data_IF_725438308161
#
_entry.id   IF_725438308161
#
_cell.length_a   1.000
_cell.length_b   1.000
_cell.length_c   1.000
_cell.angle_alpha   90.00
_cell.angle_beta   90.00
_cell.angle_gamma   90.00
#
_symmetry.space_group_name_H-M   'P 1'
#
loop_
_entity.id
_entity.type
_entity.pdbx_description
1 polymer ?
#
# COMPACT_ATOMS: atom_id res chain seq x y z
N UNK A 1 153.25 34.78 50.99
CA UNK A 1 153.55 34.44 52.32
C UNK A 1 154.67 33.15 52.06
N UNK A 2 155.72 33.62 51.88
CA UNK A 2 156.81 33.71 52.45
C UNK A 2 157.24 32.58 53.73
N UNK A 3 158.45 31.64 53.25
CA UNK A 3 159.59 31.24 53.51
C UNK A 3 159.91 29.85 53.14
N UNK A 4 161.40 29.88 52.33
CA UNK A 4 162.65 30.43 52.87
C UNK A 4 163.13 28.98 53.17
N UNK A 5 164.12 28.55 52.76
CA UNK A 5 165.12 28.78 52.68
C UNK A 5 166.18 27.99 51.37
N UNK A 6 167.41 28.10 50.99
CA UNK A 6 168.25 28.25 50.93
C UNK A 6 169.17 27.51 51.99
N UNK A 7 169.98 26.32 51.02
CA UNK A 7 171.73 26.75 51.76
C UNK A 7 173.05 25.37 50.79
N UNK A 8 173.49 26.73 49.77
CA UNK A 8 174.86 26.26 49.40
C UNK A 8 175.32 24.96 48.88
N UNK A 9 174.95 24.79 47.78
CA UNK A 9 176.84 24.03 47.01
C UNK A 9 178.23 25.76 47.48
N UNK A 10 179.32 24.74 48.83
CA UNK A 10 180.34 25.20 47.98
C UNK A 10 181.29 24.33 47.66
N UNK A 11 181.68 24.56 46.78
CA UNK A 11 182.71 23.91 45.83
C UNK A 11 184.66 23.61 47.40
N UNK A 12 185.01 22.56 47.48
CA UNK A 12 186.39 22.95 47.26
C UNK A 12 186.94 21.60 47.49
N UNK A 13 187.25 20.89 46.32
CA UNK A 13 189.11 20.19 46.44
C UNK A 13 189.25 19.59 47.23
N UNK A 14 189.12 18.21 47.64
CA UNK A 14 190.38 17.95 47.64
C UNK A 14 191.08 16.06 47.70
N UNK A 15 191.85 15.36 46.90
CA UNK A 15 192.21 13.94 47.15
C UNK A 15 191.21 13.19 46.38
N UNK A 16 191.87 13.18 45.17
CA UNK A 16 192.05 11.57 44.38
C UNK A 16 193.57 11.46 45.07
N UNK A 17 192.46 9.77 45.74
CA UNK A 17 193.87 8.81 45.32
C UNK A 17 193.06 8.15 46.29
N UNK A 18 192.21 7.57 45.72
CA UNK A 18 191.97 5.69 45.97
C UNK A 18 190.84 4.91 44.96
N UNK A 19 191.65 5.08 43.43
CA UNK A 19 192.95 3.95 43.53
C UNK A 19 192.06 2.53 43.61
N UNK A 20 191.65 1.86 42.35
CA UNK A 20 191.22 0.37 42.61
C UNK A 20 190.19 -0.40 42.89
N UNK A 21 188.97 0.09 42.86
CA UNK A 21 188.15 -0.85 43.22
C UNK A 21 186.89 -0.21 42.36
N UNK A 22 187.02 -0.02 41.40
CA UNK A 22 186.01 1.29 40.84
C UNK A 22 185.29 0.90 39.20
N UNK A 23 185.74 -0.12 39.07
CA UNK A 23 185.03 -0.62 37.58
C UNK A 23 183.22 -1.45 37.97
N UNK A 24 183.77 -2.14 39.18
CA UNK A 24 182.74 -3.00 39.77
C UNK A 24 181.34 -2.63 40.47
N UNK A 25 182.07 -1.00 41.29
CA UNK A 25 181.00 -0.25 41.44
C UNK A 25 180.17 0.36 40.41
N UNK A 26 180.79 0.84 39.51
CA UNK A 26 180.08 1.94 38.36
C UNK A 26 179.64 0.46 37.59
N UNK A 27 179.33 -0.74 37.00
CA UNK A 27 179.23 -1.51 36.62
C UNK A 27 177.80 -2.15 37.30
N UNK A 28 177.96 -1.72 38.21
CA UNK A 28 176.62 -2.14 39.45
C UNK A 28 175.54 -1.37 39.87
N UNK A 29 176.15 -0.21 39.59
CA UNK A 29 174.99 1.14 39.57
C UNK A 29 174.55 1.21 38.35
N UNK A 30 175.09 1.45 37.16
CA UNK A 30 174.48 1.06 35.62
C UNK A 30 174.15 -0.11 35.61
N UNK A 31 174.37 -1.10 36.27
CA UNK A 31 172.86 -2.41 36.48
C UNK A 31 171.73 -2.58 36.88
N UNK A 32 171.53 -1.50 38.34
CA UNK A 32 171.00 -1.22 38.96
C UNK A 32 170.13 0.22 38.55
N UNK A 33 170.69 0.85 37.80
CA UNK A 33 169.54 2.18 36.82
C UNK A 33 169.35 1.44 35.92
N UNK A 34 169.96 0.14 34.81
CA UNK A 34 168.83 -0.11 33.99
C UNK A 34 167.96 -0.70 34.48
N UNK A 35 168.01 -1.91 35.16
CA UNK A 35 166.81 -2.60 35.96
C UNK A 35 165.70 -1.37 36.44
N UNK A 36 166.25 -0.14 37.27
CA UNK A 36 165.09 0.94 37.76
C UNK A 36 164.44 1.40 36.42
N UNK A 37 165.03 1.85 35.20
CA UNK A 37 164.36 2.11 34.04
C UNK A 37 163.51 1.23 33.11
N UNK A 38 163.83 0.18 33.64
CA UNK A 38 162.97 -1.27 33.02
C UNK A 38 161.90 -1.25 33.77
N UNK A 39 161.81 -1.57 35.34
CA UNK A 39 161.01 -1.59 35.98
C UNK A 39 160.06 -0.10 36.36
N UNK A 40 160.58 0.73 35.85
CA UNK A 40 159.77 2.16 35.22
C UNK A 40 159.19 1.92 34.26
N UNK A 41 159.59 1.49 33.37
CA UNK A 41 159.11 1.08 31.72
C UNK A 41 157.74 0.49 31.42
N UNK A 42 158.14 -0.39 32.74
CA UNK A 42 156.92 -1.78 32.72
C UNK A 42 155.85 -1.08 33.69
N UNK A 43 156.35 -0.68 34.89
CA UNK A 43 155.29 -0.14 35.91
C UNK A 43 154.28 0.75 34.79
N UNK A 44 154.81 2.43 33.76
CA UNK A 44 154.21 2.67 32.79
C UNK A 44 153.00 2.04 32.18
N UNK A 45 154.23 0.95 31.16
CA UNK A 45 153.38 0.34 30.10
C UNK A 45 152.39 -0.75 30.98
N UNK A 46 152.04 -0.87 32.16
CA UNK A 46 151.00 -1.61 33.14
C UNK A 46 149.96 -0.64 33.32
N UNK A 47 150.42 0.59 33.69
CA UNK A 47 149.18 2.01 33.81
C UNK A 47 148.61 2.20 32.69
N UNK A 48 149.32 2.29 31.56
CA UNK A 48 148.38 2.79 30.19
C UNK A 48 147.46 1.63 30.37
N UNK A 49 148.13 0.10 29.94
CA UNK A 49 146.93 -1.15 29.65
C UNK A 49 146.16 -1.51 31.04
N UNK A 50 146.11 -1.04 31.67
CA UNK A 50 145.13 -0.86 33.13
C UNK A 50 144.05 0.31 32.76
N UNK A 51 144.56 1.44 32.41
CA UNK A 51 143.77 2.62 31.83
C UNK A 51 143.03 2.23 30.94
N UNK A 52 143.30 1.67 29.72
CA UNK A 52 142.72 1.10 28.84
C UNK A 52 141.55 0.00 29.01
N UNK A 53 141.71 -1.09 29.67
CA UNK A 53 140.93 -1.80 30.41
C UNK A 53 140.09 -1.29 31.30
N UNK A 54 140.39 -0.50 32.43
CA UNK A 54 139.84 0.41 32.74
C UNK A 54 138.05 1.04 32.32
N UNK A 55 138.63 1.79 31.46
CA UNK A 55 137.44 2.56 30.45
C UNK A 55 137.11 2.00 29.29
N UNK A 56 137.44 0.44 28.76
CA UNK A 56 136.23 -0.20 28.25
C UNK A 56 135.55 -0.85 29.20
N UNK A 57 135.83 -1.69 30.68
CA UNK A 57 134.92 -1.59 31.07
C UNK A 57 133.94 -0.62 31.93
N UNK A 58 133.97 0.56 32.03
CA UNK A 58 133.26 1.26 31.98
C UNK A 58 132.49 1.89 31.01
N UNK A 59 133.05 1.96 29.45
CA UNK A 59 132.16 1.90 28.20
C UNK A 59 130.90 0.40 27.98
N UNK A 60 131.57 -0.70 28.18
CA UNK A 60 130.43 -1.92 28.17
C UNK A 60 129.99 -1.40 29.65
N UNK A 61 130.16 -0.86 30.84
CA UNK A 61 128.91 -1.08 31.78
C UNK A 61 127.53 -0.14 31.52
N UNK A 62 127.98 0.87 30.51
CA UNK A 62 127.26 2.21 30.16
C UNK A 62 126.62 1.47 29.10
N UNK A 63 127.31 1.09 28.10
CA UNK A 63 126.45 0.01 27.48
C UNK A 63 125.07 -1.02 27.87
N UNK A 64 125.53 -1.39 28.53
CA UNK A 64 124.77 -2.70 29.68
C UNK A 64 124.00 -2.17 30.09
N UNK A 65 124.28 -1.00 30.71
CA UNK A 65 122.50 -0.08 31.35
C UNK A 65 121.86 0.56 30.38
N UNK A 66 122.15 1.10 29.32
CA UNK A 66 121.50 1.88 28.03
C UNK A 66 120.37 0.26 27.65
N UNK A 67 121.18 -1.12 27.55
CA UNK A 67 120.68 -2.17 27.00
C UNK A 67 119.03 -2.74 27.49
N UNK A 68 119.85 -2.37 29.22
CA UNK A 68 118.53 -2.34 30.18
C UNK A 68 117.50 -1.59 30.35
N UNK A 69 117.60 -0.66 30.18
CA UNK A 69 116.50 0.82 29.89
C UNK A 69 115.64 0.47 28.48
N UNK A 70 116.76 0.04 27.90
CA UNK A 70 115.82 -0.31 26.16
C UNK A 70 115.01 -1.90 26.35
N UNK A 71 115.54 -2.64 27.22
CA UNK A 71 114.75 -4.04 27.51
C UNK A 71 113.32 -3.72 28.13
N UNK A 72 113.63 -2.96 29.37
CA UNK A 72 112.65 -2.55 30.13
C UNK A 72 111.52 -1.45 29.04
N UNK A 73 111.67 -0.84 28.43
CA UNK A 73 111.12 -0.04 28.00
C UNK A 73 110.02 -1.41 26.91
N UNK A 74 110.80 -2.18 25.90
CA UNK A 74 110.43 -2.79 24.88
C UNK A 74 109.72 -3.81 25.87
N UNK A 75 109.71 -4.33 27.16
CA UNK A 75 109.08 -4.95 27.72
C UNK A 75 107.59 -4.87 28.54
N UNK A 76 107.54 -3.33 28.45
CA UNK A 76 106.25 -2.27 29.02
C UNK A 76 105.52 -2.28 27.90
N UNK A 77 106.11 -2.14 26.64
CA UNK A 77 105.55 -1.85 25.37
C UNK A 77 104.68 -3.28 24.77
N UNK A 78 105.39 -4.32 25.25
CA UNK A 78 104.81 -5.79 25.02
C UNK A 78 103.54 -5.93 25.87
N UNK A 79 103.86 -6.02 26.80
CA UNK A 79 102.41 -5.93 27.76
C UNK A 79 101.33 -4.95 27.70
N UNK A 80 101.68 -3.74 27.01
CA UNK A 80 100.56 -2.73 26.59
C UNK A 80 99.88 -3.38 25.13
N UNK A 81 100.90 -3.83 24.42
CA UNK A 81 100.32 -4.36 22.77
C UNK A 81 99.32 -5.78 23.63
N UNK A 82 99.59 -6.59 24.72
CA UNK A 82 98.54 -7.87 25.46
C UNK A 82 97.09 -7.28 25.96
N UNK A 83 97.57 -6.08 26.38
CA UNK A 83 96.68 -5.53 27.15
C UNK A 83 95.43 -4.87 25.97
N UNK A 84 96.20 -4.06 25.37
CA UNK A 84 95.36 -3.40 24.22
C UNK A 84 94.59 -5.01 23.29
N UNK A 85 94.97 -6.09 22.94
CA UNK A 85 94.69 -6.82 22.11
C UNK A 85 93.73 -7.47 23.29
N UNK A 86 93.40 -7.64 24.36
CA UNK A 86 92.55 -8.66 25.03
C UNK A 86 91.74 -7.94 25.17
N UNK A 87 91.60 -6.28 25.29
CA UNK A 87 90.39 -5.24 25.55
C UNK A 87 89.44 -5.02 24.08
N UNK A 88 90.83 -5.57 23.04
CA UNK A 88 90.25 -5.58 21.76
C UNK A 88 88.87 -6.85 21.55
N UNK A 89 89.90 -7.74 21.77
CA UNK A 89 88.93 -9.09 21.55
C UNK A 89 87.76 -9.23 22.51
N UNK A 90 88.15 -8.64 23.71
CA UNK A 90 86.52 -8.50 24.60
C UNK A 90 85.49 -7.90 24.00
N UNK A 91 86.01 -6.90 23.73
CA UNK A 91 85.11 -5.77 22.58
C UNK A 91 84.53 -6.23 21.54
N UNK A 92 84.97 -7.32 20.40
CA UNK A 92 84.79 -8.03 19.35
C UNK A 92 83.67 -8.88 19.79
N UNK A 93 84.28 -9.82 21.10
CA UNK A 93 82.96 -10.71 21.24
C UNK A 93 81.66 -10.12 21.90
N UNK A 94 81.84 -9.21 22.49
CA UNK A 94 80.55 -8.51 22.96
C UNK A 94 79.56 -7.93 22.01
N UNK A 95 80.69 -7.29 21.01
CA UNK A 95 79.44 -6.97 19.33
C UNK A 95 79.24 -8.17 18.90
N UNK A 96 79.94 -9.32 18.63
CA UNK A 96 79.23 -10.57 18.18
C UNK A 96 78.32 -11.15 18.78
N UNK A 97 78.05 -10.69 20.37
CA UNK A 97 77.15 -11.65 20.78
C UNK A 97 75.71 -10.56 20.42
N UNK A 98 75.66 -9.01 20.94
CA UNK A 98 75.06 -8.18 20.39
C UNK A 98 74.35 -8.52 18.82
N UNK A 99 75.13 -8.51 17.88
CA UNK A 99 74.57 -9.01 16.52
C UNK A 99 73.86 -10.26 16.82
N UNK A 100 74.15 -11.16 17.26
CA UNK A 100 73.18 -12.66 17.60
C UNK A 100 72.12 -12.76 17.97
N UNK A 101 72.17 -11.78 19.29
CA UNK A 101 70.89 -11.30 19.62
C UNK A 101 69.70 -10.83 19.06
N UNK A 102 70.48 -9.73 17.97
CA UNK A 102 69.20 -8.64 17.38
C UNK A 102 68.94 -9.31 16.38
N UNK A 103 69.86 -10.22 15.31
CA UNK A 103 69.42 -11.51 14.66
C UNK A 103 68.29 -12.52 15.16
N UNK A 104 68.19 -13.12 16.31
CA UNK A 104 67.44 -13.38 17.14
C UNK A 104 65.57 -13.36 17.19
N UNK A 105 66.48 -11.98 17.96
CA UNK A 105 65.12 -11.07 18.12
C UNK A 105 64.36 -10.41 16.65
N UNK A 106 64.98 -10.19 15.73
CA UNK A 106 64.27 -10.01 14.42
C UNK A 106 64.01 -11.21 13.31
N UNK A 107 64.39 -12.33 13.85
CA UNK A 107 63.52 -13.76 13.56
C UNK A 107 62.26 -14.16 14.33
N UNK A 108 62.53 -13.70 15.32
CA UNK A 108 60.80 -13.70 16.11
C UNK A 108 60.23 -12.63 15.67
N UNK A 109 60.57 -11.33 15.41
CA UNK A 109 59.72 -10.49 15.29
C UNK A 109 58.82 -10.70 14.14
N UNK A 110 60.00 -11.05 12.67
CA UNK A 110 59.47 -11.61 11.82
C UNK A 110 58.26 -12.78 11.63
N UNK A 111 57.99 -13.57 12.15
CA UNK A 111 57.52 -14.90 12.70
C UNK A 111 56.17 -13.94 13.08
N UNK A 112 56.45 -13.20 14.27
CA UNK A 112 55.26 -12.75 14.57
C UNK A 112 54.44 -11.92 14.04
N UNK A 113 55.37 -11.10 13.15
CA UNK A 113 54.41 -9.45 12.11
C UNK A 113 53.43 -10.71 11.24
N UNK A 114 54.36 -11.84 10.40
CA UNK A 114 53.66 -13.06 10.19
C UNK A 114 52.16 -13.70 10.05
N UNK A 115 52.32 -13.81 11.36
CA UNK A 115 51.42 -14.74 12.65
C UNK A 115 50.34 -13.40 12.12
N UNK A 116 50.13 -12.55 13.07
CA UNK A 116 49.71 -11.10 12.73
C UNK A 116 48.86 -10.70 11.66
N UNK A 117 49.71 -10.83 10.43
CA UNK A 117 49.03 -10.65 9.29
C UNK A 117 48.12 -11.67 8.91
N UNK A 118 48.52 -12.92 8.98
CA UNK A 118 47.38 -13.85 8.78
C UNK A 118 46.16 -13.93 9.25
N UNK A 119 46.37 -13.70 10.50
CA UNK A 119 45.23 -13.15 11.43
C UNK A 119 44.42 -12.18 11.03
N UNK A 120 45.01 -11.04 10.27
CA UNK A 120 44.21 -9.79 9.99
C UNK A 120 43.50 -10.23 8.51
N UNK A 121 44.26 -10.83 7.97
CA UNK A 121 43.80 -11.35 6.76
C UNK A 121 42.38 -12.30 6.64
N UNK A 122 42.60 -13.37 7.97
CA UNK A 122 41.28 -14.10 8.33
C UNK A 122 40.19 -13.35 8.61
N UNK A 123 40.33 -12.24 9.84
CA UNK A 123 39.37 -11.02 9.96
C UNK A 123 38.36 -10.43 9.15
N UNK A 124 39.84 -10.33 8.26
CA UNK A 124 38.98 -8.98 6.70
C UNK A 124 38.16 -10.00 5.92
N UNK A 125 38.78 -11.32 6.00
CA UNK A 125 37.95 -11.94 4.76
C UNK A 125 36.89 -12.76 5.63
N UNK A 126 36.44 -12.79 6.89
CA UNK A 126 35.20 -13.48 7.99
C UNK A 126 34.38 -11.77 7.68
N UNK A 127 35.02 -10.82 7.89
CA UNK A 127 33.97 -9.24 8.01
C UNK A 127 33.34 -9.12 6.64
N UNK A 128 33.95 -9.44 5.06
CA UNK A 128 33.44 -9.66 3.97
C UNK A 128 32.59 -10.31 3.98
N UNK A 129 32.73 -11.91 4.13
CA UNK A 129 31.29 -12.45 4.50
C UNK A 129 30.47 -12.35 4.99
N UNK A 130 30.41 -11.97 6.10
CA UNK A 130 29.56 -11.03 7.40
C UNK A 130 28.35 -9.94 6.53
N UNK A 131 29.36 -9.17 6.04
CA UNK A 131 28.86 -8.25 5.25
C UNK A 131 27.78 -8.21 4.08
N UNK A 132 28.14 -9.53 3.64
CA UNK A 132 27.00 -10.30 2.36
C UNK A 132 25.80 -10.89 2.96
N UNK A 133 25.95 -11.42 3.75
CA UNK A 133 24.60 -12.06 4.77
C UNK A 133 24.15 -11.30 5.15
N UNK A 134 24.68 -9.62 5.67
CA UNK A 134 24.01 -8.73 6.24
C UNK A 134 23.22 -8.14 4.91
N UNK A 135 24.03 -7.80 3.73
CA UNK A 135 23.28 -7.36 2.64
C UNK A 135 21.78 -8.33 2.06
N UNK A 136 22.25 -9.95 1.94
CA UNK A 136 21.16 -10.90 1.81
C UNK A 136 20.18 -11.23 3.10
N UNK A 137 20.30 -11.13 4.19
CA UNK A 137 19.29 -10.78 5.07
C UNK A 137 18.31 -9.20 5.45
N UNK A 138 19.28 -8.49 4.73
CA UNK A 138 18.11 -7.00 4.50
C UNK A 138 17.29 -6.86 3.23
N UNK A 139 18.00 -7.45 2.10
CA UNK A 139 17.09 -8.05 1.26
C UNK A 139 15.60 -8.82 1.28
N UNK A 140 16.20 -9.67 2.00
CA UNK A 140 14.73 -10.57 2.33
C UNK A 140 13.80 -9.80 3.36
N UNK A 141 14.43 -9.15 4.29
CA UNK A 141 13.40 -8.05 5.15
C UNK A 141 12.50 -7.09 4.36
N UNK A 142 13.32 -6.69 2.90
CA UNK A 142 12.48 -5.60 2.42
C UNK A 142 11.56 -6.66 1.72
N UNK A 143 11.83 -8.03 0.64
CA UNK A 143 10.99 -8.42 0.69
C UNK A 143 9.49 -8.66 1.11
N UNK A 144 9.70 -9.21 2.72
CA UNK A 144 8.68 -9.58 4.05
C UNK A 144 7.73 -8.23 4.20
N UNK A 145 8.72 -7.77 3.80
CA UNK A 145 7.32 -6.30 4.13
C UNK A 145 6.90 -5.71 3.11
N UNK A 146 7.21 -5.77 1.92
CA UNK A 146 6.61 -5.42 0.64
C UNK A 146 5.45 -6.81 1.13
N UNK A 147 5.87 -7.71 0.77
CA UNK A 147 4.59 -9.10 1.28
C UNK A 147 3.39 -8.73 2.01
N UNK A 148 4.21 -8.72 3.11
CA UNK A 148 3.01 -7.80 4.17
C UNK A 148 1.93 -7.07 4.05
N UNK A 149 2.45 -5.71 3.07
CA UNK A 149 2.07 -4.46 2.50
C UNK A 149 0.90 -5.05 1.87
N UNK A 150 1.11 -5.89 0.80
CA UNK A 150 0.50 -6.76 -0.46
C UNK A 150 -0.64 -6.96 0.39
N UNK A 151 -0.48 -8.16 1.45
CA UNK A 151 -1.43 -8.92 2.40
C UNK A 151 -2.62 -7.84 3.21
N UNK A 152 -2.08 -7.05 3.91
CA UNK A 152 -2.81 -6.12 4.43
C UNK A 152 -4.07 -5.13 3.29
N UNK A 153 -3.33 -5.18 2.45
CA UNK A 153 -4.18 -4.34 0.81
C UNK A 153 -4.83 -4.96 0.62
N UNK A 154 -4.72 -6.73 0.05
CA UNK A 154 -5.92 -7.50 0.07
C UNK A 154 -6.97 -7.67 0.30
N UNK A 155 -6.63 -7.51 2.00
CA UNK A 155 -7.23 -8.07 3.58
C UNK A 155 -8.34 -6.37 3.29
N UNK A 156 -7.73 -5.50 3.69
CA UNK A 156 -8.89 -4.06 2.85
C UNK A 156 -9.87 -4.58 1.13
N UNK A 157 -9.11 -5.02 0.41
CA UNK A 157 -10.07 -4.44 -0.47
C UNK A 157 -11.06 -6.05 -0.36
N UNK A 158 -10.78 -7.23 0.38
CA UNK A 158 -11.65 -7.90 0.43
C UNK A 158 -13.01 -7.34 1.38
N UNK A 159 -12.47 -6.75 2.13
CA UNK A 159 -13.20 -6.01 3.34
C UNK A 159 -14.33 -5.00 2.41
N UNK A 160 -13.51 -4.35 1.42
CA UNK A 160 -14.42 -3.60 0.68
C UNK A 160 -15.79 -4.15 -0.12
N UNK A 161 -15.17 -4.99 -0.37
CA UNK A 161 -16.03 -6.17 -1.48
C UNK A 161 -17.25 -6.85 -0.93
N UNK A 162 -16.43 -7.39 0.50
CA UNK A 162 -17.73 -7.63 1.30
C UNK A 162 -18.92 -7.01 1.85
N UNK A 163 -18.55 -5.44 2.15
CA UNK A 163 -19.31 -4.46 2.55
C UNK A 163 -20.42 -4.06 0.87
N UNK A 164 -19.85 -4.34 0.09
CA UNK A 164 -20.35 -3.67 -1.14
C UNK A 164 -21.56 -5.03 -1.68
N UNK A 165 -20.96 -5.82 -1.30
CA UNK A 165 -22.20 -7.08 -1.80
C UNK A 165 -23.20 -7.06 -0.82
N UNK A 166 -23.28 -6.86 0.51
CA UNK A 166 -24.04 -6.76 1.75
C UNK A 166 -24.91 -5.25 1.51
N UNK A 167 -24.13 -4.25 0.70
CA UNK A 167 -25.15 -2.97 0.24
C UNK A 167 -26.12 -3.28 -0.89
N UNK A 168 -25.24 -4.43 -1.96
CA UNK A 168 -26.30 -4.74 -2.93
C UNK A 168 -26.88 -5.77 -2.68
N UNK A 169 -27.53 -6.35 -1.81
CA UNK A 169 -28.10 -7.69 -1.29
C UNK A 169 -29.23 -6.95 -0.71
N UNK A 170 -28.81 -5.77 0.04
CA UNK A 170 -30.30 -4.96 1.02
C UNK A 170 -30.45 -3.97 0.05
N UNK A 171 -30.33 -3.37 -0.86
CA UNK A 171 -30.90 -3.14 -2.32
C UNK A 171 -31.76 -4.08 -2.83
N UNK A 172 -31.38 -5.05 -3.23
CA UNK A 172 -32.19 -6.25 -4.22
C UNK A 172 -33.46 -7.07 -3.06
N UNK A 173 -33.24 -6.47 -1.90
CA UNK A 173 -33.52 -7.40 -0.78
C UNK A 173 -33.68 -8.62 -1.21
N UNK A 174 -32.42 -9.57 -0.82
CA UNK A 174 -32.07 -10.50 -1.48
C UNK A 174 -31.11 -11.22 -0.49
N UNK A 175 -31.15 -12.29 0.75
CA UNK A 175 -30.49 -13.03 1.66
C UNK A 175 -29.01 -13.65 0.71
N UNK A 176 -28.10 -13.36 0.91
CA UNK A 176 -27.10 -13.71 0.57
C UNK A 176 -25.87 -14.38 1.67
N UNK A 177 -26.51 -14.66 2.69
CA UNK A 177 -25.56 -14.94 3.92
C UNK A 177 -25.09 -16.43 3.29
N UNK A 178 -24.29 -16.86 3.59
CA UNK A 178 -23.65 -18.29 3.90
C UNK A 178 -24.02 -19.29 2.20
N UNK A 179 -24.08 -18.12 1.18
CA UNK A 179 -23.83 -18.68 -0.33
C UNK A 179 -22.42 -18.49 -0.65
N UNK A 180 -21.83 -19.52 -1.18
CA UNK A 180 -20.57 -19.79 -1.87
C UNK A 180 -20.08 -18.80 -2.92
N UNK A 181 -20.95 -18.06 -3.13
CA UNK A 181 -21.08 -17.25 -4.93
C UNK A 181 -22.00 -16.28 -4.17
N UNK A 182 -21.96 -15.08 -3.84
CA UNK A 182 -22.99 -14.11 -3.39
C UNK A 182 -23.48 -13.22 -4.53
N UNK A 183 -22.20 -13.01 -5.26
CA UNK A 183 -22.15 -12.17 -6.48
C UNK A 183 -22.97 -12.58 -7.79
N UNK A 184 -22.90 -14.27 -7.69
CA UNK A 184 -23.79 -15.12 -8.84
C UNK A 184 -25.26 -14.82 -8.58
N UNK A 185 -25.95 -14.89 -6.58
CA UNK A 185 -27.10 -14.65 -6.43
C UNK A 185 -28.00 -13.61 -6.63
N UNK A 186 -26.93 -12.27 -6.73
CA UNK A 186 -27.11 -10.88 -6.88
C UNK A 186 -28.01 -10.36 -8.46
N UNK A 187 -27.08 -11.38 -8.95
CA UNK A 187 -27.08 -11.14 -10.31
C UNK A 187 -28.16 -11.98 -10.92
N UNK A 188 -28.23 -13.00 -10.80
CA UNK A 188 -29.71 -13.46 -10.98
C UNK A 188 -31.06 -12.81 -10.70
N UNK A 189 -31.00 -12.42 -9.16
CA UNK A 189 -32.25 -11.48 -8.68
C UNK A 189 -32.23 -10.18 -9.51
N UNK A 190 -31.00 -9.92 -10.03
CA UNK A 190 -31.14 -8.49 -10.25
C UNK A 190 -31.60 -8.63 -12.47
N UNK A 191 -31.49 -9.81 -12.62
CA UNK A 191 -32.39 -10.44 -13.65
C UNK A 191 -34.03 -10.67 -13.97
N UNK A 192 -33.88 -11.16 -12.69
CA UNK A 192 -35.26 -11.71 -12.59
C UNK A 192 -36.23 -10.28 -12.13
N UNK A 193 -35.65 -9.47 -11.13
CA UNK A 193 -36.29 -8.13 -11.23
C UNK A 193 -36.79 -7.42 -12.60
N UNK A 194 -35.51 -7.58 -13.41
CA UNK A 194 -35.47 -7.06 -14.64
C UNK A 194 -36.49 -7.43 -15.75
N UNK A 195 -36.66 -8.63 -15.76
CA UNK A 195 -37.37 -9.26 -16.42
C UNK A 195 -39.08 -9.53 -16.05
N UNK A 196 -39.31 -9.37 -14.84
CA UNK A 196 -40.38 -8.79 -14.00
C UNK A 196 -41.00 -7.36 -14.40
N UNK A 197 -39.93 -6.38 -14.33
CA UNK A 197 -40.45 -5.06 -14.77
C UNK A 197 -40.93 -5.09 -16.65
N UNK A 198 -40.10 -5.29 -17.01
CA UNK A 198 -40.17 -5.78 -18.64
C UNK A 198 -41.82 -6.15 -18.70
N UNK A 199 -42.52 -7.32 -18.19
CA UNK A 199 -43.48 -7.98 -18.25
C UNK A 199 -44.70 -7.43 -17.72
N UNK A 200 -44.26 -6.68 -16.74
CA UNK A 200 -45.16 -5.45 -15.94
C UNK A 200 -45.67 -4.54 -17.01
N UNK A 201 -44.42 -3.94 -17.85
CA UNK A 201 -44.37 -2.82 -18.80
C UNK A 201 -45.49 -3.19 -19.69
N UNK A 202 -45.50 -4.74 -20.31
CA UNK A 202 -46.28 -5.11 -21.20
C UNK A 202 -47.72 -5.14 -20.77
N UNK A 203 -48.01 -5.71 -19.72
CA UNK A 203 -49.50 -5.90 -18.75
C UNK A 203 -49.82 -4.13 -19.10
N UNK A 204 -49.03 -3.57 -18.55
CA UNK A 204 -49.81 -2.13 -18.33
C UNK A 204 -50.04 -1.66 -19.70
N UNK A 205 -48.92 -1.65 -20.60
CA UNK A 205 -49.57 -1.73 -22.18
C UNK A 205 -50.56 -1.90 -22.85
N UNK A 206 -50.76 -3.56 -22.38
CA UNK A 206 -52.11 -4.35 -22.78
C UNK A 206 -53.32 -3.41 -22.30
N UNK A 207 -52.94 -3.04 -20.76
CA UNK A 207 -54.39 -2.84 -20.12
C UNK A 207 -55.10 -1.06 -21.06
N UNK A 208 -53.90 -0.61 -21.08
CA UNK A 208 -53.63 0.90 -21.29
C UNK A 208 -55.07 0.83 -22.96
N UNK A 209 -54.30 -0.65 -24.00
CA UNK A 209 -55.02 -1.00 -25.47
C UNK A 209 -56.63 -0.98 -24.95
N UNK A 210 -56.67 -1.49 -23.91
CA UNK A 210 -58.23 -2.83 -23.23
C UNK A 210 -58.97 -1.21 -23.19
N UNK A 211 -58.24 -0.58 -21.99
CA UNK A 211 -58.99 0.76 -21.90
C UNK A 211 -59.72 1.48 -22.92
N UNK A 212 -58.44 1.58 -23.69
CA UNK A 212 -58.93 2.76 -24.79
C UNK A 212 -59.85 2.02 -25.78
N UNK A 213 -60.19 0.73 -26.14
CA UNK A 213 -60.84 -0.37 -26.87
C UNK A 213 -62.49 0.26 -26.22
N UNK A 214 -62.29 -0.35 -25.00
CA UNK A 214 -63.39 0.19 -24.02
C UNK A 214 -64.27 1.46 -24.03
N UNK A 215 -63.30 2.48 -23.89
CA UNK A 215 -63.51 3.54 -24.18
C UNK A 215 -64.14 3.97 -25.83
N UNK A 216 -63.81 3.49 -26.82
CA UNK A 216 -64.07 3.42 -28.10
C UNK A 216 -65.50 2.33 -28.10
N UNK A 217 -65.69 1.41 -27.44
CA UNK A 217 -67.07 0.54 -27.84
C UNK A 217 -67.69 1.94 -27.19
N UNK A 218 -67.62 1.98 -25.64
CA UNK A 218 -68.60 3.00 -24.97
C UNK A 218 -69.34 4.69 -25.31
N UNK A 219 -68.31 5.13 -26.42
CA UNK A 219 -68.98 5.89 -27.57
C UNK A 219 -69.62 5.60 -28.66
N UNK A 220 -68.89 4.74 -29.28
CA UNK A 220 -69.92 3.65 -30.41
C UNK A 220 -71.53 3.16 -30.05
N UNK A 221 -71.37 2.76 -28.69
CA UNK A 221 -72.63 2.05 -28.03
C UNK A 221 -73.18 3.71 -27.68
N UNK A 222 -73.09 4.24 -27.22
CA UNK A 222 -73.25 5.60 -26.45
C UNK A 222 -74.15 6.47 -27.85
N UNK A 223 -73.65 6.50 -29.07
CA UNK A 223 -74.09 7.08 -30.39
C UNK A 223 -75.49 6.08 -30.88
N UNK A 224 -74.74 4.44 -30.77
CA UNK A 224 -75.94 3.69 -30.71
C UNK A 224 -77.76 3.49 -29.91
N UNK A 225 -77.25 4.06 -28.55
CA UNK A 225 -78.28 4.43 -27.70
C UNK A 225 -79.16 5.29 -28.12
N UNK A 226 -78.05 6.90 -28.66
CA UNK A 226 -78.52 8.31 -29.07
C UNK A 226 -79.71 7.74 -30.64
N UNK A 227 -78.93 7.11 -31.44
CA UNK A 227 -79.99 6.84 -32.56
C UNK A 227 -81.15 5.98 -32.26
N UNK A 228 -81.32 5.12 -31.54
CA UNK A 228 -82.15 4.34 -31.37
C UNK A 228 -83.21 5.23 -30.34
N UNK A 229 -82.51 5.77 -29.56
CA UNK A 229 -83.78 6.90 -29.48
C UNK A 229 -84.53 7.59 -30.11
N UNK A 230 -83.64 8.46 -30.30
CA UNK A 230 -84.24 9.10 -31.75
C UNK A 230 -85.19 8.32 -32.66
N UNK A 231 -84.90 6.79 -33.06
CA UNK A 231 -86.18 6.58 -33.74
C UNK A 231 -87.33 5.76 -32.63
N UNK A 232 -87.45 5.22 -31.65
CA UNK A 232 -88.36 5.34 -30.98
C UNK A 232 -88.82 6.73 -30.52
N UNK A 233 -88.47 7.74 -30.07
CA UNK A 233 -89.38 8.69 -30.62
C UNK A 233 -90.14 9.58 -31.93
N UNK A 234 -89.72 9.28 -32.56
CA UNK A 234 -90.40 9.16 -34.18
C UNK A 234 -91.58 8.55 -33.71
N UNK A 235 -91.08 6.74 -33.58
CA UNK A 235 -92.26 5.63 -33.60
C UNK A 235 -93.27 6.44 -32.78
N UNK A 236 -92.95 6.44 -31.42
CA UNK A 236 -93.89 6.81 -30.45
C UNK A 236 -94.63 8.23 -30.78
N UNK A 237 -94.26 8.96 -31.53
CA UNK A 237 -95.16 10.24 -32.26
C UNK A 237 -96.14 9.76 -33.08
N UNK A 238 -95.47 8.80 -34.27
CA UNK A 238 -96.46 8.42 -35.34
C UNK A 238 -97.69 7.51 -34.39
N UNK A 239 -96.96 6.58 -33.52
CA UNK A 239 -98.41 5.60 -32.96
C UNK A 239 -99.03 6.86 -32.13
N UNK A 240 -98.69 7.83 -31.33
CA UNK A 240 -99.58 9.14 -31.01
C UNK A 240 -100.35 9.72 -31.94
N UNK A 241 -99.61 9.90 -32.98
CA UNK A 241 -100.42 10.46 -34.26
C UNK A 241 -101.92 9.34 -34.41
N UNK A 242 -101.26 7.74 -34.81
CA UNK A 242 -102.35 7.10 -34.25
C UNK A 242 -103.64 6.54 -33.81
N UNK A 243 -103.30 6.96 -32.04
CA UNK A 243 -104.26 7.44 -31.36
C UNK A 243 -104.79 8.45 -30.92
N UNK A 244 -104.52 9.76 -31.48
CA UNK A 244 -105.32 10.69 -31.88
C UNK A 244 -106.39 10.66 -33.00
N UNK A 245 -105.81 9.52 -34.08
CA UNK A 245 -106.55 9.27 -35.22
C UNK A 245 -107.81 8.51 -34.90
N UNK A 246 -107.91 7.36 -33.86
CA UNK A 246 -108.77 6.13 -33.26
C UNK A 246 -109.50 7.57 -32.44
N UNK A 247 -108.83 8.13 -31.86
CA UNK A 247 -109.93 8.93 -31.03
C UNK A 247 -110.77 10.05 -32.00
N UNK A 248 -110.62 10.22 -33.07
CA UNK A 248 -111.43 11.32 -33.70
C UNK A 248 -112.42 10.22 -34.36
N UNK A 249 -111.70 8.94 -35.27
CA UNK A 249 -112.68 7.96 -35.22
C UNK A 249 -113.93 7.37 -34.33
N UNK A 250 -113.25 7.15 -33.01
CA UNK A 250 -114.11 6.72 -32.17
C UNK A 250 -115.36 8.09 -31.39
N UNK A 251 -115.10 8.98 -31.79
CA UNK A 251 -116.20 10.59 -31.53
C UNK A 251 -117.02 10.57 -32.86
N UNK A 252 -116.23 9.92 -33.64
CA UNK A 252 -117.17 9.78 -35.58
C UNK A 252 -117.87 8.95 -35.15
N UNK A 253 -118.14 8.09 -34.74
CA UNK A 253 -118.42 7.15 -34.40
C UNK A 253 -119.95 7.11 -33.23
N UNK A 254 -120.04 7.99 -31.85
CA UNK A 254 -120.90 8.72 -31.44
C UNK A 254 -121.64 9.58 -32.03
N UNK A 255 -121.12 10.21 -32.90
CA UNK A 255 -122.18 11.56 -33.43
C UNK A 255 -122.88 10.69 -34.50
N UNK A 256 -122.71 9.91 -34.75
CA UNK A 256 -123.06 8.82 -36.20
C UNK A 256 -124.49 8.17 -35.36
N UNK A 257 -124.30 7.39 -34.22
CA UNK A 257 -125.40 6.54 -33.34
C UNK A 257 -126.02 7.64 -33.04
N UNK A 258 -125.91 8.84 -32.24
CA UNK A 258 -126.70 9.93 -32.06
C UNK A 258 -127.17 10.67 -33.29
N UNK A 259 -127.00 10.41 -34.04
CA UNK A 259 -128.18 11.04 -35.71
C UNK A 259 -128.92 10.08 -35.92
N UNK A 260 -128.28 8.48 -35.80
CA UNK A 260 -129.58 7.38 -36.39
C UNK A 260 -130.57 7.32 -35.55
N UNK A 261 -130.57 8.14 -33.92
CA UNK A 261 -131.39 8.03 -32.74
C UNK A 261 -132.46 9.14 -33.17
N UNK A 262 -132.08 10.33 -33.61
CA UNK A 262 -133.21 11.62 -33.81
C UNK A 262 -133.39 11.08 -35.13
N UNK A 263 -132.93 10.68 -36.63
CA UNK A 263 -134.33 10.33 -37.38
C UNK A 263 -135.21 9.26 -37.45
N UNK A 264 -135.15 8.18 -35.85
CA UNK A 264 -135.90 7.57 -35.47
C UNK A 264 -136.94 8.33 -34.95
N UNK A 265 -136.91 9.39 -34.09
CA UNK A 265 -138.17 9.94 -33.67
C UNK A 265 -138.63 10.98 -34.29
N UNK A 266 -137.81 11.40 -35.60
CA UNK A 266 -138.94 12.26 -36.19
C UNK A 266 -140.08 11.27 -37.17
N UNK A 267 -139.80 10.12 -37.68
CA UNK A 267 -140.43 9.85 -38.61
C UNK A 267 -141.91 8.48 -37.89
N UNK A 268 -141.97 8.82 -36.42
CA UNK A 268 -142.89 8.59 -35.61
C UNK A 268 -143.85 9.72 -34.86
N UNK A 269 -143.25 11.30 -35.16
CA UNK A 269 -144.01 12.10 -34.95
C UNK A 269 -145.00 12.50 -35.95
N UNK A 270 -144.43 11.97 -37.05
CA UNK A 270 -145.59 12.43 -38.31
C UNK A 270 -146.51 11.46 -38.34
N UNK A 271 -146.37 10.67 -38.14
CA UNK A 271 -147.78 9.36 -38.17
C UNK A 271 -149.30 9.61 -37.11
N UNK A 272 -148.16 9.85 -35.79
CA UNK A 272 -149.55 10.46 -34.61
C UNK A 272 -150.57 11.55 -35.55
N UNK A 273 -149.68 12.78 -35.82
CA UNK A 273 -150.62 14.17 -36.14
C UNK A 273 -151.70 13.57 -37.03
N UNK A 274 -151.78 12.55 -37.71
CA UNK A 274 -152.53 12.19 -38.95
C UNK A 274 -153.82 11.53 -38.28
N UNK A 275 -153.50 10.92 -37.43
CA UNK A 275 -154.84 10.10 -36.93
C UNK A 275 -155.85 11.02 -35.86
N UNK A 276 -155.06 12.00 -35.62
CA UNK A 276 -156.00 12.73 -34.44
C UNK A 276 -156.59 13.65 -35.19
N UNK A 277 -157.16 14.03 -36.33
CA UNK A 277 -157.65 15.09 -37.67
C UNK A 277 -158.83 13.93 -37.98
N UNK A 278 -158.66 13.11 -38.23
CA UNK A 278 -159.75 12.33 -39.01
C UNK A 278 -160.78 11.73 -37.34
N UNK A 279 -160.03 11.52 -36.24
CA UNK A 279 -161.13 11.25 -35.16
C UNK A 279 -161.83 11.89 -35.11
N UNK A 280 -161.50 13.66 -34.99
CA UNK A 280 -162.28 15.04 -34.66
C UNK A 280 -163.50 15.15 -36.06
N UNK A 281 -163.06 14.79 -37.07
CA UNK A 281 -164.15 14.79 -38.29
C UNK A 281 -164.97 13.81 -38.22
N UNK A 282 -164.97 12.86 -37.93
CA UNK A 282 -165.93 11.68 -37.89
C UNK A 282 -167.06 12.04 -36.11
N UNK A 283 -166.55 12.77 -35.35
CA UNK A 283 -167.15 12.79 -34.28
C UNK A 283 -168.43 14.00 -34.13
N UNK A 284 -167.61 14.75 -35.04
CA UNK A 284 -168.68 15.99 -35.64
C UNK A 284 -170.14 15.60 -36.71
N UNK A 285 -169.58 14.51 -37.64
CA UNK A 285 -170.64 13.72 -38.11
C UNK A 285 -171.72 12.88 -37.44
N UNK A 286 -171.38 12.65 -36.29
CA UNK A 286 -172.24 11.60 -35.92
C UNK A 286 -173.27 12.67 -34.83
N UNK A 287 -172.63 13.92 -34.01
CA UNK A 287 -173.76 14.65 -33.32
C UNK A 287 -174.82 15.08 -34.40
N UNK A 288 -174.41 15.96 -35.43
CA UNK A 288 -175.56 15.95 -36.94
C UNK A 288 -176.52 15.00 -37.16
N UNK A 289 -176.31 13.64 -37.34
CA UNK A 289 -176.93 13.11 -37.81
C UNK A 289 -177.87 12.00 -36.43
N UNK A 290 -177.64 12.46 -35.22
CA UNK A 290 -178.30 12.30 -33.93
C UNK A 290 -179.77 13.40 -33.61
N UNK A 291 -179.28 14.42 -33.99
CA UNK A 291 -180.04 15.50 -34.11
C UNK A 291 -181.18 15.54 -35.05
N UNK A 292 -180.96 15.28 -35.93
CA UNK A 292 -181.99 14.73 -37.38
C UNK A 292 -183.11 13.91 -37.21
N UNK A 293 -182.60 12.93 -36.49
CA UNK A 293 -183.16 11.85 -36.16
C UNK A 293 -183.73 12.20 -35.36
N UNK A 294 -183.93 12.69 -33.92
CA UNK A 294 -184.77 13.42 -32.72
C UNK A 294 -185.44 14.38 -33.43
N UNK A 295 -185.67 14.99 -34.43
CA UNK A 295 -186.79 15.98 -35.01
C UNK A 295 -187.83 15.12 -35.99
N UNK A 296 -187.83 13.77 -36.29
CA UNK A 296 -188.28 12.98 -36.85
C UNK A 296 -189.61 11.86 -35.90
N UNK A 297 -188.90 12.17 -35.14
CA UNK A 297 -190.02 11.10 -34.02
C UNK A 297 -191.03 12.02 -33.16
N UNK A 298 -191.48 13.57 -34.17
CA UNK A 298 -192.68 13.69 -33.18
C UNK A 298 -193.66 14.40 -33.98
N UNK A 299 -193.51 13.17 -35.28
CA UNK A 299 -195.09 13.74 -35.91
C UNK A 299 -195.30 12.72 -36.66
N UNK A 300 -196.22 11.74 -36.00
CA UNK A 300 -197.66 10.51 -36.97
C UNK A 300 -197.72 10.02 -35.26
N UNK A 301 -199.07 10.41 -35.27
CA UNK A 301 -200.06 9.74 -34.27
C UNK A 301 -201.19 9.06 -35.56
N UNK A 302 -202.28 8.22 -34.29
CA UNK A 302 -203.01 7.54 -34.60
C UNK A 302 -203.32 6.24 -35.35
N UNK A 303 -204.36 5.06 -34.71
CA UNK A 303 -204.77 4.14 -35.33
C UNK A 303 -203.76 2.83 -35.03
N UNK A 304 -204.55 2.23 -33.94
CA UNK A 304 -205.73 0.75 -33.59
C UNK A 304 -204.80 -0.37 -33.88
N UNK A 305 -205.18 -1.65 -33.24
CA UNK A 305 -206.18 -1.77 -32.10
C UNK A 305 -205.53 -3.08 -31.61
N UNK A 306 -206.15 -3.38 -30.05
CA UNK A 306 -206.58 -4.69 -29.77
C UNK A 306 -205.17 -5.62 -29.34
N UNK A 307 -204.64 -6.57 -28.67
CA UNK A 307 -205.82 -7.00 -27.43
C UNK A 307 -205.31 -7.41 -26.10
N UNK A 308 -204.91 -7.33 -24.64
CA UNK A 308 -205.08 -8.20 -24.00
C UNK A 308 -204.45 -9.42 -23.72
N UNK A 309 -203.50 -8.77 -22.46
CA UNK A 309 -203.89 -9.46 -20.94
C UNK A 309 -202.64 -10.86 -20.52
N UNK A 310 -202.82 -11.25 -18.56
CA UNK A 310 -202.49 -10.67 -18.01
C UNK A 310 -201.27 -11.19 -17.07
N UNK A 311 -200.69 -10.56 -15.97
CA UNK A 311 -200.09 -11.72 -15.10
C UNK A 311 -198.82 -11.13 -14.94
N UNK A 312 -198.64 -10.24 -13.39
CA UNK A 312 -198.11 -10.94 -12.01
C UNK A 312 -196.80 -11.27 -11.57
N UNK A 313 -195.72 -10.93 -11.12
CA UNK A 313 -195.42 -10.70 -10.11
C UNK A 313 -195.11 -10.12 -8.88
N UNK A 314 -195.66 -9.91 -8.29
CA UNK A 314 -194.85 -9.38 -6.86
C UNK A 314 -195.11 -10.41 -6.34
#
# INVERSE_FOLDING_TARGET
>A
MFMGCDYMLSSQESCDNFLSDIPVTREQINHYRAAAETAQSELAALSVKYDCAHSELLELRSRMISKETSFKELKSEAENYKENNARQASLLLSLQTRVWETEEELSVLVASKKQAELTAQAALKENWELKEKLREQNSRLQYLSECEESKTECYKMSRKYEELLTQLSEFLDTDIKGKEKPEEHLMSKACEISKENLALKAQVAALQEDINGHEMESKASRETIMRLVSEVTKEQKKAAGYYEEMEKLSKAKYLKDETELKACFEKKGFVVGRINVKYHEGHKFYFLLKMFLNNLCKTSEDSNCSESEPGLKA
#
